data_IF_292877382162
#
_entry.id   IF_292877382162
#
_cell.length_a   1.000
_cell.length_b   1.000
_cell.length_c   1.000
_cell.angle_alpha   90.00
_cell.angle_beta   90.00
_cell.angle_gamma   90.00
#
_symmetry.space_group_name_H-M   'P 1'
#
loop_
_entity.id
_entity.type
_entity.pdbx_description
1 polymer ?
#
# COMPACT_ATOMS: atom_id res chain seq x y z
N UNK A 1 1.75 -24.98 1.63
CA UNK A 1 3.28 -24.64 0.95
C UNK A 1 3.46 -24.88 -0.75
N UNK A 2 2.93 -26.10 -0.97
CA UNK A 2 2.93 -25.68 -2.60
C UNK A 2 2.70 -24.85 -3.71
N UNK A 3 1.54 -24.12 -3.14
CA UNK A 3 1.25 -23.29 -4.09
C UNK A 3 2.08 -21.77 -3.77
N UNK A 4 2.60 -21.50 -2.54
CA UNK A 4 3.62 -20.77 -1.86
C UNK A 4 4.80 -20.66 -3.07
N UNK A 5 4.96 -21.99 -2.92
CA UNK A 5 6.31 -22.48 -3.43
C UNK A 5 6.64 -22.16 -5.43
N UNK A 6 5.58 -22.18 -5.90
CA UNK A 6 5.29 -22.28 -7.37
C UNK A 6 5.03 -20.68 -7.38
N UNK A 7 4.50 -19.48 -6.87
CA UNK A 7 4.23 -18.64 -6.96
C UNK A 7 5.61 -17.55 -6.80
N UNK A 8 6.16 -18.11 -6.11
CA UNK A 8 7.56 -17.34 -5.60
C UNK A 8 8.81 -18.03 -6.50
N UNK A 9 8.40 -18.74 -7.24
CA UNK A 9 9.19 -19.24 -8.41
C UNK A 9 9.31 -18.65 -9.64
N UNK A 10 7.68 -18.40 -10.06
CA UNK A 10 7.02 -17.38 -10.90
C UNK A 10 7.69 -16.34 -11.28
N UNK A 11 7.46 -15.42 -9.75
CA UNK A 11 7.44 -14.33 -9.40
C UNK A 11 9.16 -13.74 -9.68
N UNK A 12 9.70 -14.83 -9.17
CA UNK A 12 11.27 -14.68 -9.78
C UNK A 12 11.83 -14.77 -10.91
N UNK A 13 11.17 -15.42 -12.14
CA UNK A 13 11.22 -15.94 -13.17
C UNK A 13 10.70 -14.39 -14.12
N UNK A 14 9.54 -13.88 -13.15
CA UNK A 14 9.51 -12.64 -14.04
C UNK A 14 10.55 -11.34 -13.79
N UNK A 15 10.49 -11.53 -12.49
CA UNK A 15 11.75 -10.52 -11.55
C UNK A 15 12.64 -10.29 -12.88
N UNK A 16 13.27 -12.02 -12.88
CA UNK A 16 14.52 -11.81 -13.70
C UNK A 16 14.58 -11.23 -15.30
N UNK A 17 13.28 -11.48 -15.83
CA UNK A 17 13.40 -11.05 -17.24
C UNK A 17 11.93 -9.93 -17.33
N UNK A 18 12.77 -8.69 -17.11
CA UNK A 18 11.85 -7.61 -17.25
C UNK A 18 11.62 -7.22 -18.97
N UNK A 19 12.71 -7.50 -19.40
CA UNK A 19 12.52 -7.03 -20.92
C UNK A 19 11.13 -7.95 -21.54
N UNK A 20 11.38 -9.38 -21.24
CA UNK A 20 10.13 -10.60 -21.52
C UNK A 20 8.43 -9.69 -20.65
N UNK A 21 8.92 -9.49 -19.74
CA UNK A 21 7.61 -9.19 -19.17
C UNK A 21 6.99 -7.73 -19.65
N UNK A 22 7.71 -6.49 -19.94
CA UNK A 22 7.63 -5.63 -20.25
C UNK A 22 7.19 -5.20 -22.24
N UNK A 23 7.77 -6.16 -23.02
CA UNK A 23 7.52 -6.62 -24.04
C UNK A 23 6.43 -6.93 -24.51
N UNK A 24 5.99 -8.40 -23.36
CA UNK A 24 5.04 -9.48 -24.28
C UNK A 24 4.04 -9.87 -22.96
N UNK A 25 4.33 -10.15 -22.20
CA UNK A 25 3.71 -9.76 -20.63
C UNK A 25 2.63 -8.99 -20.42
N UNK A 26 2.86 -7.31 -20.52
CA UNK A 26 2.45 -6.86 -20.05
C UNK A 26 1.64 -5.80 -21.23
N UNK A 27 1.82 -5.95 -22.68
CA UNK A 27 0.62 -5.55 -23.80
C UNK A 27 -0.37 -6.57 -23.77
N UNK A 28 -0.03 -7.83 -23.18
CA UNK A 28 -0.82 -9.37 -23.42
C UNK A 28 -1.97 -8.86 -21.95
N UNK A 29 -1.32 -8.51 -21.01
CA UNK A 29 -2.08 -8.20 -19.43
C UNK A 29 -3.40 -7.07 -20.08
N UNK A 30 -2.41 -6.33 -20.59
CA UNK A 30 -3.65 -4.83 -21.24
C UNK A 30 -4.48 -4.80 -22.14
N UNK A 31 -4.50 -6.21 -23.33
CA UNK A 31 -5.17 -6.40 -23.55
C UNK A 31 -7.06 -6.28 -23.56
N UNK A 32 -7.58 -5.61 -24.79
CA UNK A 32 -9.42 -5.76 -24.12
C UNK A 32 -9.46 -6.75 -23.70
N UNK A 33 -9.70 -7.95 -23.97
CA UNK A 33 -9.88 -9.43 -24.01
C UNK A 33 -9.56 -9.83 -22.11
N UNK A 34 -8.57 -9.45 -21.82
CA UNK A 34 -7.61 -9.83 -20.66
C UNK A 34 -7.49 -9.28 -19.49
N UNK A 35 -7.51 -7.71 -20.04
CA UNK A 35 -7.69 -6.85 -18.83
C UNK A 35 -8.96 -6.79 -18.16
N UNK A 36 -9.58 -6.82 -18.40
CA UNK A 36 -11.48 -7.38 -18.54
C UNK A 36 -11.36 -8.21 -17.60
N UNK A 37 -10.93 -9.34 -17.68
CA UNK A 37 -10.82 -10.61 -16.56
C UNK A 37 -9.93 -11.04 -15.31
N UNK A 38 -8.67 -10.39 -15.84
CA UNK A 38 -7.28 -10.50 -15.08
C UNK A 38 -7.71 -9.83 -13.66
N UNK A 39 -7.75 -10.47 -12.85
CA UNK A 39 -6.98 -9.85 -11.42
C UNK A 39 -5.96 -8.66 -11.64
N UNK A 40 -6.26 -7.67 -10.64
CA UNK A 40 -5.47 -6.67 -10.42
C UNK A 40 -3.94 -7.03 -10.11
N UNK A 41 -3.47 -8.06 -9.30
CA UNK A 41 -2.38 -8.58 -8.79
C UNK A 41 -1.76 -9.24 -9.78
N UNK A 42 -2.25 -10.03 -10.79
CA UNK A 42 -1.85 -10.73 -12.02
C UNK A 42 -1.46 -9.45 -13.01
N UNK A 43 -1.82 -8.49 -13.45
CA UNK A 43 -1.94 -7.34 -14.05
C UNK A 43 -0.63 -6.73 -13.53
N UNK A 44 -0.53 -6.46 -12.45
CA UNK A 44 0.55 -5.76 -11.72
C UNK A 44 1.96 -6.69 -11.95
N UNK A 45 2.08 -8.20 -11.73
CA UNK A 45 2.78 -8.70 -11.88
C UNK A 45 3.84 -9.05 -12.70
N UNK A 46 2.42 -9.02 -14.02
CA UNK A 46 2.75 -9.06 -15.63
C UNK A 46 3.28 -7.54 -16.11
N UNK A 47 3.41 -6.59 -15.08
CA UNK A 47 4.18 -5.18 -15.03
C UNK A 47 3.28 -4.08 -15.81
N UNK A 48 2.18 -4.27 -15.69
CA UNK A 48 0.89 -2.92 -15.80
C UNK A 48 0.88 -2.18 -14.42
N UNK A 49 1.29 -0.63 -15.32
CA UNK A 49 1.15 0.13 -13.72
C UNK A 49 -0.19 0.24 -13.66
N UNK A 50 -0.59 1.25 -12.20
CA UNK A 50 -1.89 1.63 -11.51
C UNK A 50 -2.45 1.91 -12.95
N UNK A 51 -2.47 3.29 -13.75
CA UNK A 51 -2.75 4.00 -14.76
C UNK A 51 -3.37 2.69 -15.59
N UNK A 52 -2.82 1.72 -16.20
CA UNK A 52 -3.10 0.60 -16.97
C UNK A 52 -4.37 -0.20 -16.15
N UNK A 53 -4.17 -0.07 -15.22
CA UNK A 53 -4.99 -1.21 -14.23
C UNK A 53 -6.45 -0.35 -13.71
N UNK A 54 -6.43 0.84 -13.64
CA UNK A 54 -7.45 1.87 -13.19
C UNK A 54 -8.29 1.60 -14.47
N UNK A 55 -10.43 0.90 -13.69
CA UNK A 55 -11.15 1.03 -14.67
C UNK A 55 -11.92 2.64 -14.59
N UNK A 56 -11.60 3.41 -15.81
CA UNK A 56 -12.24 4.44 -15.85
C UNK A 56 -13.73 4.62 -16.66
N UNK A 57 -14.69 5.10 -16.16
CA UNK A 57 -15.72 5.33 -17.07
C UNK A 57 -15.73 7.05 -16.60
N UNK A 58 -16.12 7.33 -17.88
CA UNK A 58 -15.86 9.01 -18.06
C UNK A 58 -16.70 9.38 -17.99
N UNK A 59 -18.11 8.65 -18.42
CA UNK A 59 -19.37 8.78 -18.70
C UNK A 59 -20.46 8.83 -17.35
N UNK A 60 -19.97 8.11 -16.52
CA UNK A 60 -20.64 8.37 -14.99
C UNK A 60 -19.71 8.69 -13.76
N UNK A 61 -18.81 9.62 -14.28
CA UNK A 61 -17.70 10.06 -14.01
C UNK A 61 -17.25 8.95 -12.46
N UNK A 62 -16.71 8.08 -12.68
CA UNK A 62 -16.10 7.04 -11.95
C UNK A 62 -14.73 6.60 -12.49
N UNK A 63 -14.09 6.12 -11.07
CA UNK A 63 -12.65 5.95 -11.60
C UNK A 63 -12.11 5.04 -10.40
N UNK A 64 -11.84 3.83 -10.70
CA UNK A 64 -11.53 2.86 -9.72
C UNK A 64 -10.02 1.63 -9.92
N UNK A 65 -10.17 1.08 -8.78
CA UNK A 65 -9.04 -0.36 -9.15
C UNK A 65 -9.89 -1.18 -8.36
N UNK A 66 -9.93 -2.31 -8.68
CA UNK A 66 -9.63 -3.61 -8.37
C UNK A 66 -11.43 -3.84 -7.28
N UNK A 67 -12.20 -2.96 -7.95
CA UNK A 67 -13.60 -2.86 -7.25
C UNK A 67 -13.94 -1.77 -6.51
N UNK A 68 -12.74 -0.85 -5.64
CA UNK A 68 -12.76 0.04 -5.28
C UNK A 68 -12.75 1.67 -6.02
N UNK A 69 -13.83 2.44 -5.51
CA UNK A 69 -13.62 3.18 -6.18
C UNK A 69 -13.01 4.84 -5.65
N UNK A 70 -11.99 5.14 -6.81
CA UNK A 70 -10.68 6.10 -6.02
C UNK A 70 -11.38 7.21 -6.45
N UNK A 71 -10.78 8.41 -6.03
CA UNK A 71 -10.66 9.78 -6.72
C UNK A 71 -8.96 10.52 -6.65
N UNK A 72 -8.96 10.92 -7.65
CA UNK A 72 -7.63 11.54 -8.32
C UNK A 72 -7.67 13.21 -7.42
N UNK A 73 -6.69 13.06 -6.24
CA UNK A 73 -6.52 14.47 -5.51
C UNK A 73 -5.10 14.95 -6.03
N UNK A 74 -5.24 16.53 -6.06
CA UNK A 74 -3.68 17.01 -5.96
C UNK A 74 -3.07 16.65 -5.32
N UNK A 75 -1.84 17.01 -4.89
CA UNK A 75 -0.45 16.43 -4.31
C UNK A 75 -0.73 16.69 -2.80
N UNK A 76 -0.73 18.10 -2.94
CA UNK A 76 -1.17 19.41 -1.48
C UNK A 76 -2.79 18.72 -0.88
N UNK A 77 -3.54 17.82 -1.52
CA UNK A 77 -4.18 17.63 -0.75
C UNK A 77 -4.21 17.09 0.93
N UNK A 78 -3.53 16.40 1.09
CA UNK A 78 -3.18 16.10 2.57
C UNK A 78 -1.99 17.77 3.43
N UNK A 79 -1.72 18.35 2.58
CA UNK A 79 -1.75 19.80 3.75
C UNK A 79 -2.60 20.81 3.93
N UNK A 80 -3.77 20.62 3.18
CA UNK A 80 -4.91 21.28 2.57
C UNK A 80 -5.79 20.91 4.25
N UNK A 81 -5.65 19.43 3.92
CA UNK A 81 -6.28 19.09 5.59
C UNK A 81 -5.94 19.35 6.48
N UNK A 82 -4.38 19.59 6.63
CA UNK A 82 -3.44 19.90 7.77
C UNK A 82 -3.82 21.38 8.72
N UNK A 83 -3.93 22.30 7.28
CA UNK A 83 -4.63 23.53 7.24
C UNK A 83 -6.18 23.41 7.72
N UNK A 84 -6.50 22.90 7.00
CA UNK A 84 -8.19 22.70 7.40
C UNK A 84 -8.85 22.51 8.87
N UNK A 85 -7.97 21.35 9.16
CA UNK A 85 -7.70 21.16 10.85
C UNK A 85 -7.22 22.11 11.85
N UNK A 86 -6.06 22.11 11.73
CA UNK A 86 -5.22 23.47 12.40
C UNK A 86 -5.95 24.49 12.85
N UNK A 87 -7.09 24.87 11.72
CA UNK A 87 -7.69 26.21 11.82
C UNK A 87 -8.75 26.26 12.76
N UNK A 88 -9.38 24.75 13.44
CA UNK A 88 -10.71 24.50 13.64
C UNK A 88 -10.60 24.12 15.09
N UNK A 89 -9.40 23.16 15.04
CA UNK A 89 -8.72 21.86 16.67
C UNK A 89 -7.85 22.43 17.25
N UNK A 90 -7.63 21.59 18.06
CA UNK A 90 -6.49 22.13 19.12
C UNK A 90 -5.65 20.98 18.04
N UNK A 91 -4.04 21.01 18.42
CA UNK A 91 -3.34 20.39 17.54
C UNK A 91 -3.12 18.68 17.97
N UNK A 92 -3.59 18.44 19.36
CA UNK A 92 -3.65 17.15 19.71
C UNK A 92 -5.07 16.84 18.67
N UNK A 93 -5.58 17.03 18.66
CA UNK A 93 -7.36 16.68 18.21
C UNK A 93 -6.62 16.34 16.52
N UNK A 94 -6.18 17.57 16.34
CA UNK A 94 -5.65 17.65 14.59
C UNK A 94 -5.19 16.43 14.09
N UNK A 95 -4.02 15.93 14.93
CA UNK A 95 -3.47 15.05 15.04
C UNK A 95 -4.24 13.48 15.25
N UNK A 96 -5.19 13.51 15.98
CA UNK A 96 -6.16 12.35 16.16
C UNK A 96 -6.80 11.92 15.08
N UNK A 97 -7.78 13.15 14.45
CA UNK A 97 -8.62 13.13 13.16
C UNK A 97 -7.18 12.36 12.11
N UNK A 98 -6.35 13.32 11.74
CA UNK A 98 -5.46 12.63 11.18
C UNK A 98 -5.12 11.40 10.68
N UNK A 99 -4.75 10.90 11.90
CA UNK A 99 -4.72 9.66 12.30
C UNK A 99 -5.80 8.67 11.93
N UNK A 100 -6.75 8.83 12.40
CA UNK A 100 -8.49 8.10 12.45
C UNK A 100 -8.52 8.07 10.79
N UNK A 101 -8.10 9.38 10.25
CA UNK A 101 -8.44 9.52 8.78
C UNK A 101 -7.68 8.41 7.93
N UNK A 102 -6.50 8.46 7.68
CA UNK A 102 -5.36 7.93 7.25
C UNK A 102 -5.95 6.51 7.44
N UNK A 103 -6.14 5.82 9.36
CA UNK A 103 -6.39 4.52 9.05
C UNK A 103 -7.54 4.13 8.85
N UNK A 104 -8.44 4.74 8.63
CA UNK A 104 -9.99 4.40 7.97
C UNK A 104 -10.01 4.34 6.67
N UNK A 105 -9.20 5.01 5.40
CA UNK A 105 -8.92 5.16 4.54
C UNK A 105 -8.59 3.68 3.84
N UNK A 106 -7.12 3.75 4.55
CA UNK A 106 -6.06 2.01 4.20
C UNK A 106 -6.81 1.10 4.75
N UNK A 107 -7.71 0.76 5.88
CA UNK A 107 -8.73 -0.26 6.07
C UNK A 107 -9.68 -0.20 5.07
N UNK A 108 -10.32 0.67 5.15
CA UNK A 108 -11.42 0.51 4.40
C UNK A 108 -10.60 -0.34 2.50
N UNK A 109 -9.81 0.39 2.69
CA UNK A 109 -9.16 -0.04 0.86
C UNK A 109 -9.15 -1.06 0.76
N UNK A 110 -8.23 -1.57 1.82
CA UNK A 110 -7.65 -2.93 1.73
C UNK A 110 -9.04 -4.15 2.34
N UNK A 111 -9.64 -3.71 3.30
CA UNK A 111 -10.53 -4.69 3.42
C UNK A 111 -11.82 -4.71 2.37
N UNK A 112 -12.21 -3.80 0.97
CA UNK A 112 -13.38 -3.84 0.14
C UNK A 112 -12.69 -4.68 -1.26
N UNK A 113 -11.26 -4.27 -1.11
CA UNK A 113 -10.14 -4.50 -2.27
C UNK A 113 -10.51 -6.27 -2.38
N UNK A 114 -10.22 -6.48 -0.77
CA UNK A 114 -10.33 -8.23 -0.70
C UNK A 114 -11.83 -8.58 -0.41
N UNK A 115 -12.81 -8.38 -0.37
CA UNK A 115 -14.08 -8.93 -0.81
C UNK A 115 -14.27 -8.79 -1.78
N UNK A 116 -14.33 -7.72 -3.34
CA UNK A 116 -14.65 -7.88 -4.17
C UNK A 116 -14.11 -8.80 -5.01
N UNK A 117 -12.97 -9.33 -4.39
CA UNK A 117 -12.13 -10.59 -5.17
C UNK A 117 -11.92 -10.11 -6.05
N UNK A 118 -12.04 -8.89 -7.17
CA UNK A 118 -11.25 -8.58 -8.23
C UNK A 118 -9.49 -8.04 -7.99
N UNK A 119 -9.05 -7.67 -6.81
CA UNK A 119 -7.63 -7.71 -6.20
C UNK A 119 -6.86 -8.76 -6.48
N UNK A 120 -7.04 -9.69 -5.98
CA UNK A 120 -6.40 -11.14 -5.58
C UNK A 120 -7.58 -12.39 -5.94
N UNK A 121 -7.14 -13.14 -6.86
CA UNK A 121 -8.10 -14.72 -6.26
C UNK A 121 -8.07 -14.77 -4.75
N UNK A 122 -9.60 -15.23 -5.09
CA UNK A 122 -10.21 -15.65 -3.67
C UNK A 122 -9.25 -16.90 -3.03
N UNK A 123 -8.58 -17.69 -3.72
CA UNK A 123 -7.77 -18.65 -3.23
C UNK A 123 -6.45 -18.16 -2.62
N UNK A 124 -6.15 -17.31 -3.28
CA UNK A 124 -4.63 -16.62 -2.66
C UNK A 124 -4.56 -15.48 -1.29
N UNK A 125 -6.27 -14.99 -0.80
CA UNK A 125 -6.49 -14.27 -0.03
C UNK A 125 -5.72 -14.93 1.24
N UNK A 126 -6.25 -15.98 1.47
CA UNK A 126 -5.85 -16.55 3.49
C UNK A 126 -4.44 -16.53 3.23
N UNK A 127 -3.52 -16.60 1.71
CA UNK A 127 -2.10 -16.77 2.11
C UNK A 127 -1.65 -15.17 2.53
N UNK A 128 -2.24 -14.45 2.47
CA UNK A 128 -1.91 -12.52 2.91
C UNK A 128 -2.46 -12.03 3.78
N UNK A 129 -3.71 -12.45 4.05
CA UNK A 129 -4.91 -11.86 5.03
C UNK A 129 -4.67 -13.02 6.12
N UNK A 130 -4.20 -12.89 6.65
CA UNK A 130 -4.44 -14.19 8.32
C UNK A 130 -3.61 -13.45 9.63
N UNK A 131 -4.00 -13.74 10.64
CA UNK A 131 -3.66 -13.06 12.19
C UNK A 131 -2.39 -14.27 12.25
N UNK A 132 -1.89 -15.11 11.75
CA UNK A 132 -0.50 -15.62 11.62
C UNK A 132 0.27 -15.17 11.07
N UNK A 133 -0.06 -14.65 9.96
CA UNK A 133 0.86 -13.92 8.85
C UNK A 133 2.59 -13.54 9.43
N UNK A 134 2.72 -12.62 10.17
CA UNK A 134 3.76 -12.19 10.97
C UNK A 134 4.74 -13.00 11.44
N UNK A 135 4.27 -14.03 12.00
CA UNK A 135 4.42 -14.98 12.29
C UNK A 135 5.08 -15.80 11.61
N UNK A 136 4.51 -16.54 10.54
CA UNK A 136 4.69 -17.14 8.85
C UNK A 136 5.90 -16.40 8.24
N UNK A 137 5.82 -14.91 8.38
CA UNK A 137 6.77 -14.49 7.63
C UNK A 137 8.18 -14.48 8.46
N UNK A 138 7.82 -14.25 9.82
CA UNK A 138 9.31 -14.57 10.50
C UNK A 138 9.90 -16.05 10.62
N UNK A 139 8.92 -16.53 10.81
CA UNK A 139 9.27 -18.11 11.09
C UNK A 139 9.73 -18.87 9.26
N UNK A 140 8.89 -18.65 8.36
CA UNK A 140 9.33 -19.22 6.95
C UNK A 140 10.18 -18.19 5.93
N UNK A 141 11.16 -18.79 5.46
CA UNK A 141 12.04 -18.05 4.57
C UNK A 141 10.93 -17.77 3.00
N UNK A 142 10.42 -18.96 2.82
CA UNK A 142 9.81 -19.07 1.80
C UNK A 142 8.40 -17.88 1.48
N UNK A 143 7.63 -17.86 2.78
CA UNK A 143 6.57 -16.75 3.39
C UNK A 143 7.16 -15.59 3.27
N UNK A 144 8.30 -15.11 4.03
CA UNK A 144 8.75 -13.81 3.86
C UNK A 144 9.20 -13.36 2.11
N UNK A 145 9.83 -14.48 1.19
CA UNK A 145 9.76 -13.96 -0.23
C UNK A 145 8.08 -13.89 -0.72
N UNK A 146 7.56 -14.14 -0.51
CA UNK A 146 6.27 -14.42 -0.99
C UNK A 146 5.30 -12.88 -0.37
N UNK A 147 5.49 -12.55 0.52
CA UNK A 147 4.87 -11.85 1.31
C UNK A 147 5.59 -10.57 0.73
N UNK A 148 6.87 -10.36 0.43
CA UNK A 148 8.36 -8.90 -0.32
C UNK A 148 7.71 -8.98 -1.59
N UNK A 149 7.13 -10.34 -2.10
CA UNK A 149 6.97 -9.85 -3.86
C UNK A 149 5.50 -8.89 -4.02
N UNK A 150 4.42 -9.56 -2.88
CA UNK A 150 2.62 -9.04 -2.71
C UNK A 150 3.35 -7.41 -2.15
N UNK A 151 3.44 -7.66 -0.89
CA UNK A 151 3.99 -6.20 -0.68
C UNK A 151 4.66 -5.15 -1.84
N UNK A 152 5.45 -5.39 -2.04
CA UNK A 152 6.26 -4.07 -2.91
C UNK A 152 5.71 -4.15 -4.64
N UNK A 153 4.77 -5.14 -4.44
CA UNK A 153 3.51 -4.96 -5.81
C UNK A 153 2.48 -4.06 -5.32
N UNK A 154 2.26 -4.45 -4.45
CA UNK A 154 0.45 -3.13 -3.55
C UNK A 154 1.19 -2.12 -3.11
N UNK A 155 2.57 -1.56 -2.33
CA UNK A 155 2.74 -0.39 -2.29
C UNK A 155 3.14 0.38 -3.55
N UNK A 156 3.80 -0.50 -4.57
CA UNK A 156 4.03 0.06 -6.15
C UNK A 156 3.20 0.72 -6.94
N UNK A 157 1.81 0.16 -6.92
CA UNK A 157 0.91 0.38 -7.11
C UNK A 157 -0.04 1.57 -6.28
N UNK A 158 -0.10 1.22 -5.24
CA UNK A 158 -0.92 2.34 -4.41
C UNK A 158 -0.20 3.48 -4.06
N UNK A 159 0.75 2.94 -3.83
CA UNK A 159 1.50 4.52 -3.12
C UNK A 159 2.46 5.24 -3.83
N UNK A 160 3.43 4.51 -4.71
CA UNK A 160 4.45 4.81 -5.89
C UNK A 160 3.73 5.60 -6.67
N UNK A 161 2.96 4.41 -7.56
CA UNK A 161 2.52 5.25 -8.60
C UNK A 161 1.20 5.72 -8.46
N UNK A 162 0.71 6.50 -7.35
CA UNK A 162 -0.13 6.84 -6.66
C UNK A 162 -0.10 8.15 -6.44
N UNK A 163 1.41 8.57 -6.45
CA UNK A 163 1.92 9.81 -5.66
C UNK A 163 2.22 10.13 -3.80
N UNK A 164 2.18 9.34 -3.62
CA UNK A 164 1.84 9.13 -2.32
C UNK A 164 3.67 9.94 -1.62
N UNK A 165 4.50 8.37 -2.48
CA UNK A 165 5.52 7.82 -1.70
C UNK A 165 5.95 6.73 -1.80
N UNK A 166 7.27 6.39 -1.40
CA UNK A 166 7.86 4.60 -1.92
C UNK A 166 7.74 3.99 -0.35
N UNK A 167 7.06 2.79 0.04
CA UNK A 167 6.96 2.53 1.19
C UNK A 167 7.90 1.13 0.84
N UNK A 168 8.35 0.96 1.80
CA UNK A 168 9.07 -0.44 2.38
C UNK A 168 8.69 -0.91 3.63
N UNK A 169 7.99 -2.33 3.87
CA UNK A 169 8.01 -2.94 5.35
C UNK A 169 8.35 -4.17 5.12
N UNK A 170 9.49 -4.11 6.93
CA UNK A 170 10.30 -5.13 7.32
C UNK A 170 9.21 -5.93 8.45
N UNK A 171 8.69 -6.53 8.02
CA UNK A 171 7.69 -7.45 8.55
C UNK A 171 8.15 -8.24 9.64
N UNK A 172 9.86 -8.37 9.52
CA UNK A 172 10.73 -9.60 9.95
C UNK A 172 11.85 -8.32 11.73
N UNK A 173 11.42 -7.51 11.16
CA UNK A 173 11.82 -6.63 12.23
C UNK A 173 10.72 -6.92 13.43
N UNK A 174 11.46 -6.29 14.93
CA UNK A 174 10.80 -6.22 16.43
C UNK A 174 10.85 -4.83 16.92
N UNK A 175 10.38 -4.30 17.02
CA UNK A 175 8.70 -4.23 16.19
C UNK A 175 9.35 -3.74 14.85
N UNK A 176 7.87 -4.19 14.08
CA UNK A 176 7.64 -4.32 12.60
C UNK A 176 8.02 -2.94 12.23
N UNK A 177 8.97 -2.90 11.17
CA UNK A 177 9.32 -1.13 10.71
C UNK A 177 9.01 -0.97 9.44
N UNK A 178 8.86 0.25 9.53
CA UNK A 178 8.45 0.76 7.76
C UNK A 178 8.87 1.65 7.59
N UNK A 179 9.50 2.11 6.59
CA UNK A 179 10.30 3.11 5.42
C UNK A 179 9.57 4.11 4.60
N UNK A 180 9.25 5.23 4.78
CA UNK A 180 8.13 6.13 4.08
C UNK A 180 9.65 7.03 2.72
N UNK A 181 10.17 6.77 1.46
CA UNK A 181 10.70 7.53 1.03
C UNK A 181 9.70 8.54 0.56
N UNK A 182 10.05 9.79 0.29
CA UNK A 182 9.54 10.87 -0.45
C UNK A 182 7.96 11.36 -0.04
N UNK A 183 7.31 11.14 0.87
CA UNK A 183 6.77 11.16 1.67
C UNK A 183 5.69 12.97 1.78
N UNK A 184 4.82 12.73 0.84
CA UNK A 184 3.86 14.10 0.35
C UNK A 184 4.02 14.72 2.00
N UNK A 185 3.13 13.64 2.80
CA UNK A 185 2.92 14.54 4.33
C UNK A 185 4.19 15.81 4.51
N UNK A 186 5.43 15.01 5.11
CA UNK A 186 6.24 15.99 4.82
C UNK A 186 7.20 16.79 4.23
N UNK A 187 7.19 16.33 2.88
CA UNK A 187 7.93 17.18 2.15
C UNK A 187 6.59 18.57 1.99
N UNK A 188 5.49 18.48 1.55
CA UNK A 188 4.21 19.88 1.91
C UNK A 188 4.13 20.64 3.67
N UNK A 189 4.42 20.05 4.63
CA UNK A 189 4.60 20.40 6.16
C UNK A 189 6.15 21.36 6.07
N UNK A 190 7.41 20.93 5.41
CA UNK A 190 8.25 21.47 5.50
C UNK A 190 9.04 20.81 6.87
N UNK A 191 9.87 21.78 7.24
CA UNK A 191 10.99 21.39 8.02
C UNK A 191 10.58 21.43 9.75
N UNK A 192 10.40 20.77 10.31
CA UNK A 192 9.88 20.48 12.06
C UNK A 192 10.48 19.42 12.64
N UNK A 193 10.05 20.31 13.80
CA UNK A 193 11.31 19.36 15.15
C UNK A 193 10.68 18.78 15.56
N UNK A 194 9.27 18.25 15.18
CA UNK A 194 9.00 16.43 16.00
C UNK A 194 8.36 15.81 14.51
N UNK A 195 7.70 14.65 14.83
CA UNK A 195 7.52 13.62 13.36
C UNK A 195 6.19 14.35 13.06
N UNK A 196 5.53 14.91 12.07
CA UNK A 196 4.26 15.18 11.41
C UNK A 196 3.64 14.07 10.09
N UNK A 197 4.21 13.34 10.18
CA UNK A 197 3.26 12.42 9.15
C UNK A 197 2.25 11.50 9.77
N UNK A 198 0.77 12.36 10.36
CA UNK A 198 0.00 11.78 11.55
C UNK A 198 -1.24 10.96 10.10
N UNK A 199 -1.01 11.50 9.18
CA UNK A 199 -2.01 10.27 7.93
C UNK A 199 -1.72 9.38 7.87
N UNK A 200 -0.19 9.42 7.23
CA UNK A 200 0.59 8.46 6.91
C UNK A 200 0.67 7.30 8.15
N UNK A 201 0.96 7.45 9.12
CA UNK A 201 1.07 6.59 10.99
C UNK A 201 -0.38 6.21 10.96
N UNK A 202 -1.40 6.53 10.53
CA UNK A 202 -2.79 6.37 10.59
C UNK A 202 -3.00 5.40 9.44
N UNK A 203 -2.10 5.62 7.96
CA UNK A 203 -2.67 4.89 7.14
C UNK A 203 -1.63 2.98 7.00
N UNK A 204 -0.63 3.33 7.70
CA UNK A 204 0.62 2.47 7.80
C UNK A 204 -0.30 1.43 9.28
N UNK A 205 -0.97 1.63 10.03
CA UNK A 205 -1.74 1.16 11.24
C UNK A 205 -2.82 0.74 10.53
N UNK A 206 -3.88 1.46 9.31
CA UNK A 206 -4.97 0.53 8.83
C UNK A 206 -4.29 -0.82 7.98
N UNK A 207 -3.32 -0.49 7.29
CA UNK A 207 -2.98 -1.54 6.14
C UNK A 207 -2.62 -2.72 7.00
N UNK A 208 -1.63 -2.61 8.15
CA UNK A 208 -1.07 -3.87 9.16
C UNK A 208 -2.57 -3.89 9.63
N UNK A 209 -3.22 -3.46 10.25
CA UNK A 209 -4.22 -4.07 11.00
C UNK A 209 -5.32 -4.63 10.00
N UNK A 210 -5.51 -4.60 8.93
CA UNK A 210 -5.91 -5.09 7.73
C UNK A 210 -5.55 -6.71 7.90
N UNK A 211 -4.08 -6.78 7.37
CA UNK A 211 -3.05 -7.79 7.24
C UNK A 211 -3.37 -8.96 8.57
N UNK A 212 -3.66 -8.11 9.76
CA UNK A 212 -3.31 -9.07 10.59
C UNK A 212 -4.85 -9.63 11.06
N UNK A 213 -6.05 -8.71 10.71
CA UNK A 213 -7.26 -9.03 11.16
C UNK A 213 -7.57 -8.50 12.91
N UNK A 214 -6.88 -7.80 13.09
CA UNK A 214 -6.55 -7.48 14.54
C UNK A 214 -6.36 -5.83 14.33
N UNK A 215 -6.77 -4.79 15.04
CA UNK A 215 -6.49 -3.38 15.30
C UNK A 215 -4.58 -3.30 15.98
N UNK A 216 -3.57 -2.86 15.18
CA UNK A 216 -2.88 -2.03 15.71
C UNK A 216 -2.63 -1.16 15.41
N UNK A 217 -1.75 -0.57 16.34
CA UNK A 217 -0.76 0.62 16.29
C UNK A 217 0.49 1.15 15.99
N UNK A 218 0.52 2.07 15.10
CA UNK A 218 1.98 2.87 14.64
C UNK A 218 2.32 3.84 15.44
N UNK A 219 3.44 4.17 15.40
CA UNK A 219 4.00 5.07 15.77
C UNK A 219 5.25 5.65 14.91
N UNK A 220 5.54 7.63 14.54
CA UNK A 220 6.30 8.19 13.31
C UNK A 220 7.76 7.88 14.44
N UNK A 221 8.69 7.68 14.03
CA UNK A 221 10.04 7.53 15.37
C UNK A 221 10.88 8.15 14.82
N UNK A 222 10.80 8.92 13.45
CA UNK A 222 11.89 9.41 12.68
C UNK A 222 10.81 10.31 11.56
N UNK A 223 11.47 11.00 11.12
CA UNK A 223 10.59 12.42 10.28
C UNK A 223 11.11 13.17 9.22
N UNK A 224 11.15 12.76 7.68
CA UNK A 224 12.08 13.57 6.81
C UNK A 224 11.53 14.75 6.85
N UNK A 225 10.74 15.19 7.42
CA UNK A 225 10.69 16.95 7.89
C UNK A 225 11.63 17.52 9.02
N UNK A 226 12.31 16.05 9.99
CA UNK A 226 13.45 16.99 11.23
C UNK A 226 14.30 16.89 10.23
N UNK A 227 14.88 16.50 8.85
CA UNK A 227 16.18 15.96 8.26
C UNK A 227 16.39 14.62 8.02
N UNK A 228 15.67 13.35 8.75
CA UNK A 228 15.88 12.06 8.18
C UNK A 228 16.00 11.69 7.06
N UNK A 229 16.36 11.02 6.12
CA UNK A 229 16.77 10.13 4.72
C UNK A 229 14.95 9.92 4.52
N UNK A 230 14.19 9.67 5.54
CA UNK A 230 12.96 9.14 4.94
C UNK A 230 12.14 8.84 6.50
N UNK A 231 11.21 8.94 6.39
CA UNK A 231 10.18 8.70 7.55
C UNK A 231 10.40 7.12 7.69
N UNK A 232 10.48 7.02 9.25
CA UNK A 232 10.53 5.80 9.62
C UNK A 232 9.07 5.47 10.84
N UNK A 233 8.62 3.99 10.76
CA UNK A 233 7.55 4.30 11.79
C UNK A 233 7.73 2.72 12.56
N UNK A 234 7.16 2.56 13.28
CA UNK A 234 7.57 1.46 14.42
C UNK A 234 5.88 1.11 14.33
N UNK A 235 5.06 -0.64 14.71
CA UNK A 235 4.32 -0.95 14.66
C UNK A 235 4.57 -2.36 15.34
N UNK A 236 3.96 -2.02 17.03
CA UNK A 236 4.01 -2.75 18.21
C UNK A 236 3.35 -4.26 17.40
N UNK A 237 3.44 -5.39 18.10
CA UNK A 237 3.22 -6.47 18.33
C UNK A 237 3.39 -7.38 19.18
#
# INVERSE_FOLDING_TARGET
>A
MFKVRLAVILLDLLARHPLFVRIFLRPLANAPFFSRKLNVMFRAFMGSTAFEIHDVDVENGRIGIGGVDEMLFGSEFIHILHEAFGDIVAEEEKERILYDIGFKACYYEAQEALHKGRWAPRTLVPLIYNREIVDRIRSDPLMARFFNHIENMVTRIILNEGGWGSVDFDFKARPIEVRLYNSQEARYLGPADKPVCRFFTGFIAGHASSLLGERVEAREVSCAAMGAPCCRFEIDR
#
